data_IF_192513825833
#
_entry.id   IF_192513825833
#
_cell.length_a   1.000
_cell.length_b   1.000
_cell.length_c   1.000
_cell.angle_alpha   90.00
_cell.angle_beta   90.00
_cell.angle_gamma   90.00
#
_symmetry.space_group_name_H-M   'P 1'
#
loop_
_entity.id
_entity.type
_entity.pdbx_description
1 polymer ?
#
# COMPACT_ATOMS: atom_id res chain seq x y z
N UNK A 1 -3.82 -19.89 -5.29
CA UNK A 1 -5.27 -19.57 -5.05
C UNK A 1 -6.14 -19.49 -6.47
N UNK A 2 -7.55 -20.00 -6.71
CA UNK A 2 -7.97 -19.79 -7.83
C UNK A 2 -8.02 -18.28 -8.48
N UNK A 3 -7.19 -17.65 -9.10
CA UNK A 3 -7.18 -16.61 -9.63
C UNK A 3 -6.98 -16.98 -10.90
N UNK A 4 -8.32 -16.44 -12.44
CA UNK A 4 -8.12 -17.15 -13.56
C UNK A 4 -7.49 -16.29 -14.44
N UNK A 5 -6.43 -15.41 -14.43
CA UNK A 5 -6.08 -14.40 -14.82
C UNK A 5 -4.01 -14.59 -14.76
N UNK A 6 -3.69 -14.48 -15.73
CA UNK A 6 -2.11 -14.52 -15.52
C UNK A 6 -1.44 -12.99 -15.21
N UNK A 7 0.00 -13.38 -14.90
CA UNK A 7 0.72 -12.40 -14.35
C UNK A 7 0.83 -11.31 -15.73
N UNK A 8 0.79 -11.86 -16.69
CA UNK A 8 1.16 -10.85 -18.14
C UNK A 8 -0.30 -10.20 -18.02
N UNK A 9 -1.29 -10.48 -18.10
CA UNK A 9 -2.66 -10.14 -18.52
C UNK A 9 -2.91 -8.98 -17.14
N UNK A 10 -2.18 -9.56 -15.79
CA UNK A 10 -2.61 -8.50 -14.88
C UNK A 10 -1.63 -7.59 -15.31
N UNK A 11 -0.56 -7.60 -15.74
CA UNK A 11 0.48 -6.05 -15.98
C UNK A 11 -0.07 -5.48 -17.19
N UNK A 12 -0.46 -6.20 -17.97
CA UNK A 12 -0.82 -5.83 -19.15
C UNK A 12 -2.55 -4.87 -19.15
N UNK A 13 -3.14 -4.88 -18.12
CA UNK A 13 -4.32 -4.25 -17.38
C UNK A 13 -3.93 -3.23 -16.39
N UNK A 14 -3.23 -3.18 -15.83
CA UNK A 14 -2.17 -2.34 -14.87
C UNK A 14 -1.61 -1.43 -15.79
N UNK A 15 -1.19 -1.68 -16.98
CA UNK A 15 -0.68 -0.74 -18.05
C UNK A 15 -1.75 0.09 -18.40
N UNK A 16 -2.77 -0.69 -19.26
CA UNK A 16 -3.62 -0.13 -19.93
C UNK A 16 -4.80 0.87 -18.80
N UNK A 17 -4.64 1.01 -17.91
CA UNK A 17 -4.71 1.76 -16.20
C UNK A 17 -4.71 2.81 -16.57
N UNK A 18 -3.11 2.48 -15.78
CA UNK A 18 -1.95 3.99 -15.78
C UNK A 18 -2.16 4.83 -17.09
N UNK A 19 -2.00 4.33 -18.60
CA UNK A 19 -2.64 4.95 -19.56
C UNK A 19 -3.62 5.61 -20.02
N UNK A 20 -4.74 5.40 -19.19
CA UNK A 20 -6.10 5.69 -19.30
C UNK A 20 -6.39 7.04 -18.75
N UNK A 21 -6.51 6.74 -16.97
CA UNK A 21 -6.91 7.21 -15.63
C UNK A 21 -5.48 8.77 -15.10
N UNK A 22 -5.25 9.60 -15.55
CA UNK A 22 -4.46 10.40 -15.41
C UNK A 22 -4.19 10.05 -13.53
N UNK A 23 -3.16 10.11 -12.79
CA UNK A 23 -2.43 9.70 -11.02
C UNK A 23 -3.09 8.87 -10.58
N UNK A 24 -3.67 7.64 -11.36
CA UNK A 24 -4.15 6.57 -10.85
C UNK A 24 -3.17 5.81 -10.04
N UNK A 25 -3.52 5.59 -8.54
CA UNK A 25 -2.95 4.76 -7.66
C UNK A 25 -3.67 3.33 -7.49
N UNK A 26 -2.92 2.88 -6.95
CA UNK A 26 -3.22 1.11 -7.16
C UNK A 26 -2.89 0.86 -5.69
N UNK A 27 -3.73 -0.29 -5.36
CA UNK A 27 -3.10 -1.05 -4.05
C UNK A 27 -3.31 -2.01 -4.15
N UNK A 28 -3.06 -3.21 -3.22
CA UNK A 28 -3.05 -4.36 -3.58
C UNK A 28 -3.28 -5.36 -2.03
N UNK A 29 -3.59 -6.83 -2.35
CA UNK A 29 -3.40 -7.51 -0.84
C UNK A 29 -2.65 -8.61 -1.98
N UNK A 30 -1.02 -8.50 -0.37
CA UNK A 30 -0.35 -9.94 -0.60
C UNK A 30 -0.55 -11.19 0.31
N UNK A 31 -0.58 -12.20 -0.42
CA UNK A 31 -0.32 -13.44 0.70
C UNK A 31 0.71 -13.96 -0.08
N UNK A 32 1.81 -14.84 1.01
CA UNK A 32 2.97 -15.42 0.50
C UNK A 32 2.83 -16.45 1.17
N UNK A 33 3.58 -17.62 0.82
CA UNK A 33 2.99 -19.02 0.93
C UNK A 33 2.23 -19.63 0.97
N UNK A 34 1.41 -19.19 -0.09
CA UNK A 34 0.36 -20.51 -0.55
C UNK A 34 0.63 -21.38 -0.61
N UNK A 35 -0.27 -22.59 0.12
CA UNK A 35 0.17 -24.11 -0.61
C UNK A 35 0.57 -24.42 -2.05
N UNK A 36 1.81 -25.05 -2.41
CA UNK A 36 2.15 -25.31 -3.62
C UNK A 36 3.03 -23.87 -3.96
N UNK A 37 2.77 -23.02 -3.63
CA UNK A 37 3.79 -21.91 -4.26
C UNK A 37 5.42 -21.83 -3.96
N UNK A 38 6.04 -22.32 -5.39
CA UNK A 38 7.61 -22.00 -5.39
C UNK A 38 7.82 -21.05 -5.48
N UNK A 39 9.19 -20.94 -5.10
CA UNK A 39 10.07 -20.02 -5.37
C UNK A 39 10.01 -18.90 -6.48
N UNK A 40 9.74 -19.78 -7.71
CA UNK A 40 9.60 -18.99 -9.00
C UNK A 40 8.48 -17.83 -9.04
N UNK A 41 7.03 -18.74 -8.35
CA UNK A 41 6.02 -18.16 -8.20
C UNK A 41 6.02 -17.11 -7.38
N UNK A 42 7.00 -17.09 -6.15
CA UNK A 42 7.30 -16.15 -5.17
C UNK A 42 8.38 -14.58 -5.76
N UNK A 43 9.55 -15.09 -6.89
CA UNK A 43 10.06 -14.38 -7.36
C UNK A 43 9.13 -13.55 -8.57
N UNK A 44 7.99 -14.34 -9.41
CA UNK A 44 7.26 -13.74 -9.78
C UNK A 44 6.26 -12.20 -9.58
N UNK A 45 5.72 -12.73 -7.75
CA UNK A 45 5.19 -11.67 -6.92
C UNK A 45 6.06 -10.90 -6.70
N UNK A 46 7.60 -10.48 -6.40
CA UNK A 46 8.20 -9.42 -6.55
C UNK A 46 8.66 -8.83 -7.83
N UNK A 47 8.55 -9.63 -9.11
CA UNK A 47 8.74 -8.87 -10.24
C UNK A 47 7.62 -8.18 -10.99
N UNK A 48 6.04 -8.38 -9.97
CA UNK A 48 5.05 -7.69 -10.30
C UNK A 48 5.05 -6.29 -9.56
N UNK A 49 5.50 -6.46 -8.04
CA UNK A 49 5.25 -5.71 -7.30
C UNK A 49 6.64 -4.09 -7.75
N UNK A 50 7.67 -4.84 -8.04
CA UNK A 50 8.73 -4.14 -9.25
C UNK A 50 7.77 -3.40 -10.15
N UNK A 51 7.28 -3.83 -10.77
CA UNK A 51 6.52 -3.60 -11.91
C UNK A 51 5.73 -2.34 -11.77
N UNK A 52 4.64 -2.72 -10.85
CA UNK A 52 3.43 -1.89 -10.57
C UNK A 52 3.40 -1.00 -9.99
N UNK A 53 4.50 -1.04 -9.05
CA UNK A 53 4.91 0.11 -8.33
C UNK A 53 3.82 0.69 -7.18
N UNK A 54 2.98 0.13 -6.76
CA UNK A 54 1.68 -0.32 -5.96
C UNK A 54 1.83 1.15 -4.87
N UNK A 55 1.03 2.31 -4.48
CA UNK A 55 0.95 2.92 -3.81
C UNK A 55 0.51 2.48 -2.79
N UNK A 56 -0.11 0.99 -2.10
CA UNK A 56 -0.07 0.80 -0.80
C UNK A 56 -0.07 -1.08 -0.97
N UNK A 57 0.57 -1.67 -0.30
CA UNK A 57 0.32 -3.22 -0.05
C UNK A 57 0.38 -3.79 0.94
N UNK A 58 -0.66 -4.23 1.24
CA UNK A 58 -1.18 -5.06 2.48
C UNK A 58 -0.65 -6.61 2.30
N UNK A 59 0.13 -6.82 3.10
CA UNK A 59 1.04 -8.22 3.29
C UNK A 59 0.59 -9.18 3.88
N UNK A 60 0.55 -10.41 3.84
CA UNK A 60 0.07 -11.46 4.57
C UNK A 60 0.76 -12.53 4.45
N UNK A 61 1.18 -13.09 5.55
CA UNK A 61 1.30 -15.10 5.62
C UNK A 61 0.88 -15.71 5.53
N UNK A 62 0.33 -16.74 4.88
CA UNK A 62 -0.88 -17.42 4.17
C UNK A 62 -0.77 -18.51 5.79
N UNK A 63 -2.22 -17.85 6.21
CA UNK A 63 -2.55 -19.30 7.45
C UNK A 63 -3.59 -20.46 7.38
N UNK A 64 -3.60 -21.44 7.51
CA UNK A 64 -4.42 -22.27 7.47
C UNK A 64 -5.55 -21.96 8.11
N UNK A 65 -6.80 -22.19 7.43
CA UNK A 65 -7.84 -22.00 7.19
C UNK A 65 -9.04 -23.25 7.45
N UNK A 66 -9.17 -23.88 8.79
CA UNK A 66 -10.07 -25.35 8.89
C UNK A 66 -10.99 -24.92 7.71
N UNK A 67 -11.21 -26.27 6.90
CA UNK A 67 -12.45 -26.32 5.55
C UNK A 67 -12.07 -25.66 4.89
N UNK A 68 -11.15 -24.84 4.53
CA UNK A 68 -10.94 -24.40 2.95
C UNK A 68 -10.29 -25.17 2.18
N UNK A 69 -10.40 -25.11 0.84
CA UNK A 69 -9.66 -25.81 -0.11
C UNK A 69 -8.08 -26.04 0.55
N UNK A 70 -7.68 -24.67 0.54
CA UNK A 70 -5.88 -24.64 0.47
C UNK A 70 -5.37 -25.30 2.29
N UNK A 71 -6.29 -25.33 2.87
CA UNK A 71 -6.44 -26.20 4.12
C UNK A 71 -5.87 -27.68 4.01
N UNK A 72 -6.97 -28.63 3.11
CA UNK A 72 -6.55 -29.72 2.31
C UNK A 72 -5.56 -29.84 1.78
N UNK A 73 -4.95 -28.85 1.21
CA UNK A 73 -3.37 -29.36 0.12
C UNK A 73 -2.34 -29.78 0.90
N UNK A 74 -1.42 -30.71 0.39
CA UNK A 74 -0.81 -31.25 1.09
C UNK A 74 0.53 -30.63 0.92
N UNK A 75 0.92 -29.81 -0.10
CA UNK A 75 2.04 -29.04 -0.26
C UNK A 75 1.77 -27.64 0.04
N UNK A 76 1.69 -27.87 1.79
CA UNK A 76 1.95 -26.37 2.65
C UNK A 76 3.46 -25.91 2.22
N UNK A 77 3.63 -24.50 2.40
CA UNK A 77 4.85 -24.17 2.44
C UNK A 77 5.24 -24.27 3.81
N UNK A 78 6.78 -24.44 3.74
CA UNK A 78 7.29 -24.87 5.68
C UNK A 78 7.34 -23.07 5.87
N UNK A 79 6.85 -22.76 7.45
CA UNK A 79 6.85 -21.63 8.17
C UNK A 79 8.20 -20.51 7.97
N UNK A 80 9.22 -21.21 7.91
CA UNK A 80 10.04 -20.37 7.92
C UNK A 80 10.77 -20.03 6.63
N UNK A 81 10.21 -20.72 5.87
CA UNK A 81 10.47 -20.25 4.10
C UNK A 81 9.18 -19.44 3.77
N UNK A 82 7.95 -19.51 5.01
CA UNK A 82 6.49 -18.14 4.57
C UNK A 82 7.74 -17.21 5.24
N UNK A 83 8.22 -16.98 6.11
CA UNK A 83 8.98 -15.64 7.38
C UNK A 83 9.93 -15.13 6.64
N UNK A 84 10.74 -15.99 5.30
CA UNK A 84 12.24 -15.18 4.56
C UNK A 84 11.33 -14.68 3.43
N UNK A 85 10.51 -15.22 2.61
CA UNK A 85 9.83 -14.29 1.90
C UNK A 85 8.93 -13.53 1.84
N UNK A 86 8.50 -13.10 3.57
CA UNK A 86 7.46 -12.34 3.67
C UNK A 86 8.83 -11.33 3.81
N UNK A 87 9.64 -11.25 4.65
CA UNK A 87 10.90 -10.79 5.01
C UNK A 87 11.58 -9.89 3.77
N UNK A 88 11.19 -10.56 2.54
CA UNK A 88 11.90 -10.27 1.04
C UNK A 88 10.93 -9.60 0.53
N UNK A 89 9.63 -9.99 0.52
CA UNK A 89 8.58 -8.72 -0.43
C UNK A 89 8.78 -7.30 0.54
N UNK A 90 8.63 -7.49 2.08
CA UNK A 90 8.24 -6.52 2.84
C UNK A 90 9.22 -5.15 2.68
N UNK A 91 10.89 -6.12 2.60
CA UNK A 91 12.16 -5.24 2.30
C UNK A 91 11.59 -4.49 1.13
N UNK A 92 11.21 -5.05 -0.28
CA UNK A 92 11.28 -4.95 -1.17
C UNK A 92 9.75 -3.28 -1.07
N UNK A 93 8.66 -3.75 -0.32
CA UNK A 93 7.80 -2.81 -0.05
C UNK A 93 8.20 -1.42 0.46
N UNK A 94 9.01 -1.85 1.51
CA UNK A 94 9.40 -0.53 2.36
C UNK A 94 10.06 0.49 1.62
N UNK A 95 10.96 0.02 1.05
CA UNK A 95 11.80 0.51 -0.27
C UNK A 95 11.06 1.69 -1.12
N UNK A 96 10.14 0.89 -1.74
CA UNK A 96 9.23 1.69 -2.62
C UNK A 96 8.38 2.59 -1.85
N UNK A 97 8.01 2.27 -0.83
CA UNK A 97 7.05 3.57 -0.13
C UNK A 97 7.72 4.62 -0.02
N UNK A 98 8.83 4.06 0.63
CA UNK A 98 9.91 5.34 0.66
C UNK A 98 9.86 6.38 -0.32
N UNK A 99 10.55 5.83 -1.40
CA UNK A 99 10.65 6.61 -2.65
C UNK A 99 9.49 7.22 -2.93
N UNK A 100 7.99 6.56 -3.21
CA UNK A 100 6.88 7.14 -3.71
C UNK A 100 7.01 8.84 -2.36
N UNK A 101 6.93 8.01 -1.01
CA UNK A 101 6.84 9.54 0.20
C UNK A 101 7.66 10.63 -0.52
N UNK A 102 8.75 9.75 -0.35
CA UNK A 102 9.34 11.38 -1.10
C UNK A 102 9.09 12.62 -1.81
N UNK A 103 8.37 11.94 -3.19
CA UNK A 103 7.88 12.33 -4.24
C UNK A 103 6.89 13.31 -3.85
N UNK A 104 5.99 13.59 -2.64
CA UNK A 104 5.07 14.03 -1.88
C UNK A 104 5.29 15.39 -1.28
N UNK A 105 7.17 15.50 -0.59
CA UNK A 105 7.48 16.33 -0.19
C UNK A 105 7.21 17.41 -1.25
N UNK A 106 6.92 18.64 -0.95
CA UNK A 106 7.07 20.12 -1.42
C UNK A 106 5.68 20.11 -2.83
N UNK A 107 4.93 19.46 -2.45
CA UNK A 107 3.55 18.81 -3.09
C UNK A 107 2.44 19.67 -2.74
N UNK A 108 1.86 20.15 -2.88
CA UNK A 108 0.28 20.57 -1.93
C UNK A 108 -0.75 19.24 -2.66
N UNK A 109 -1.35 19.23 -1.26
CA UNK A 109 -2.42 17.35 -1.53
C UNK A 109 -3.67 18.14 -1.11
N UNK A 110 -4.53 17.44 -2.02
CA UNK A 110 -6.32 18.06 -1.01
C UNK A 110 -6.30 16.94 -0.46
N UNK A 111 -6.74 17.13 1.27
CA UNK A 111 -6.98 16.40 2.13
C UNK A 111 -7.94 16.37 2.87
N UNK A 112 -8.85 15.20 2.73
CA UNK A 112 -10.09 14.91 3.29
C UNK A 112 -9.81 14.85 4.53
N UNK A 113 -10.45 15.73 5.65
CA UNK A 113 -9.73 15.69 7.04
C UNK A 113 -10.53 15.13 7.76
N UNK A 114 -9.94 14.06 8.49
CA UNK A 114 -11.15 12.70 9.08
C UNK A 114 -11.05 13.26 10.71
N UNK A 115 -10.48 14.03 11.25
CA UNK A 115 -10.50 13.89 12.73
C UNK A 115 -9.00 14.22 13.22
N UNK A 116 -9.05 14.84 14.65
CA UNK A 116 -7.89 15.04 15.46
C UNK A 116 -6.79 13.59 15.39
N UNK A 117 -5.40 13.92 15.67
CA UNK A 117 -4.20 12.83 15.69
C UNK A 117 -4.55 12.27 16.97
N UNK A 118 -4.49 10.93 17.31
CA UNK A 118 -4.25 9.75 18.46
C UNK A 118 -3.01 10.69 19.18
N UNK A 119 -2.03 11.16 18.64
CA UNK A 119 -0.65 11.21 19.14
C UNK A 119 -0.34 12.93 19.69
N UNK A 120 -0.96 13.48 19.28
CA UNK A 120 -0.99 15.34 19.38
C UNK A 120 -2.37 15.79 19.33
N UNK A 121 -2.97 16.55 20.61
CA UNK A 121 -3.95 17.15 20.25
C UNK A 121 -4.06 18.87 19.59
N UNK A 122 -3.13 18.83 18.74
CA UNK A 122 -2.70 20.14 17.93
C UNK A 122 -2.91 19.45 16.56
N UNK A 123 -2.94 18.31 16.30
CA UNK A 123 -2.93 17.88 14.70
C UNK A 123 -3.82 17.39 14.65
N UNK A 124 -4.29 17.29 13.45
CA UNK A 124 -5.26 16.10 12.57
C UNK A 124 -4.59 15.41 12.05
N UNK A 125 -5.71 14.50 11.55
CA UNK A 125 -5.13 13.45 10.45
C UNK A 125 -6.22 13.72 9.25
N UNK A 126 -5.75 13.36 8.12
CA UNK A 126 -6.56 13.36 6.90
C UNK A 126 -6.01 12.24 5.56
N UNK A 127 -6.82 12.61 4.55
CA UNK A 127 -6.47 11.78 3.94
C UNK A 127 -6.30 12.07 2.11
N UNK A 128 -5.50 11.97 1.43
CA UNK A 128 -5.26 11.95 -0.01
C UNK A 128 -6.05 11.39 -0.74
N UNK A 129 -6.22 12.34 -1.74
CA UNK A 129 -6.94 10.98 -2.56
C UNK A 129 -6.57 9.53 -3.14
N UNK A 130 -5.23 9.39 -3.05
CA UNK A 130 -4.58 8.22 -3.09
C UNK A 130 -4.74 7.12 -1.47
N UNK A 131 -5.44 7.97 -0.34
CA UNK A 131 -5.94 7.28 0.48
C UNK A 131 -4.11 7.47 1.38
N UNK A 132 -3.25 7.96 1.04
CA UNK A 132 -2.40 8.28 2.06
C UNK A 132 -2.62 8.94 3.41
N UNK A 133 -2.32 8.82 4.23
CA UNK A 133 -2.46 9.56 5.46
C UNK A 133 -1.62 10.51 5.49
N UNK A 134 -2.09 12.02 6.01
CA UNK A 134 -1.34 13.34 6.31
C UNK A 134 -1.90 13.52 7.76
N UNK A 135 -0.47 13.90 8.41
CA UNK A 135 -0.85 14.59 9.53
C UNK A 135 -0.13 15.98 9.75
N UNK A 136 -1.34 17.09 10.05
CA UNK A 136 -1.18 18.89 9.82
C UNK A 136 -1.65 19.14 11.20
N UNK A 137 -1.17 19.97 11.50
CA UNK A 137 -1.74 21.40 12.49
C UNK A 137 -2.74 21.97 11.81
N UNK A 138 -4.26 22.00 12.56
CA UNK A 138 -5.28 22.51 12.04
C UNK A 138 -6.15 22.97 12.94
N UNK A 139 -7.67 23.29 12.86
CA UNK A 139 -9.04 23.25 13.62
C UNK A 139 -9.80 22.67 13.98
N UNK A 140 -10.82 22.07 14.64
CA UNK A 140 -11.80 21.50 14.73
C UNK A 140 -12.72 21.64 13.34
N UNK A 141 -12.93 23.03 12.87
CA UNK A 141 -14.00 23.10 12.27
C UNK A 141 -13.55 22.27 10.48
N UNK A 142 -12.10 21.91 10.38
CA UNK A 142 -11.68 21.46 9.30
C UNK A 142 -12.07 20.11 9.33
N UNK A 143 -12.80 19.31 10.08
CA UNK A 143 -12.82 17.89 9.97
C UNK A 143 -14.20 17.72 9.60
N UNK A 144 -14.35 16.93 8.61
CA UNK A 144 -15.41 17.23 7.50
C UNK A 144 -15.23 17.66 6.26
N UNK A 145 -13.94 18.25 6.14
CA UNK A 145 -13.46 19.12 4.85
C UNK A 145 -12.52 18.90 4.04
N UNK A 146 -12.31 19.13 2.83
CA UNK A 146 -10.95 19.30 2.35
C UNK A 146 -10.40 20.40 2.35
N UNK A 147 -9.40 20.36 2.72
CA UNK A 147 -8.11 21.37 3.15
C UNK A 147 -6.59 21.18 1.87
N UNK A 148 -6.19 22.49 1.48
CA UNK A 148 -4.88 21.85 0.78
C UNK A 148 -3.64 22.09 1.71
N UNK A 149 -3.07 21.40 1.47
CA UNK A 149 -1.76 20.46 2.47
C UNK A 149 -0.76 20.55 1.73
N UNK A 150 0.79 21.90 2.10
CA UNK A 150 1.65 21.17 1.80
C UNK A 150 2.41 20.30 2.25
N UNK A 151 2.80 19.42 1.63
CA UNK A 151 3.77 18.10 2.56
C UNK A 151 4.85 18.66 2.31
N UNK A 152 5.72 18.46 4.05
CA UNK A 152 6.53 18.72 4.40
C UNK A 152 7.87 18.04 4.93
N UNK A 153 7.45 16.43 5.14
CA UNK A 153 8.11 15.70 5.17
C UNK A 153 7.37 14.00 5.23
N UNK A 154 8.19 13.25 4.57
CA UNK A 154 7.76 12.16 4.80
C UNK A 154 8.31 11.01 5.77
N UNK A 155 7.11 9.83 6.16
CA UNK A 155 7.54 9.22 6.94
C UNK A 155 7.15 7.33 6.34
N UNK A 156 7.35 6.38 6.85
CA UNK A 156 7.06 4.85 6.40
C UNK A 156 5.47 5.02 5.88
N UNK A 157 4.85 5.32 6.80
CA UNK A 157 3.46 5.07 6.82
C UNK A 157 2.21 6.28 6.80
N UNK A 158 2.88 7.65 6.91
CA UNK A 158 2.01 8.84 6.82
C UNK A 158 3.23 9.83 6.10
N UNK A 159 2.32 10.87 5.79
CA UNK A 159 3.11 12.54 5.13
C UNK A 159 2.90 13.36 6.48
N UNK A 160 3.70 14.40 7.00
CA UNK A 160 3.54 15.41 7.54
C UNK A 160 3.34 16.77 6.56
N UNK A 161 2.52 17.88 7.02
CA UNK A 161 1.82 18.86 6.21
C UNK A 161 1.75 20.00 6.79
N UNK A 162 1.70 21.13 6.14
CA UNK A 162 0.74 22.16 6.83
C UNK A 162 -0.27 23.04 5.92
N UNK A 163 -1.15 23.10 6.59
CA UNK A 163 -2.16 23.75 5.76
C UNK A 163 -2.18 25.00 5.19
N UNK A 164 -2.13 25.34 3.55
CA UNK A 164 -1.58 26.34 3.10
C UNK A 164 -2.99 27.26 2.84
N UNK A 165 -2.57 28.69 3.55
CA UNK A 165 -4.26 29.46 3.47
C UNK A 165 -4.31 30.04 2.14
N UNK A 166 -5.04 29.92 1.96
CA UNK A 166 -5.57 30.28 0.82
C UNK A 166 -6.60 32.03 1.10
#
# INVERSE_FOLDING_TARGET
MNRKYSKEQFLNLVEKMKNNIPNLTISTDIIVGFPGETEEDFEDTLDVVRKVKFEQVYMFIYSRRTGTPGDKMENQVPDDVKHKRFDRLKALVENQIEKRNKEYVGTIQKILVEGRSKTNENTYTGRTDSNKVVIFEGKEENIGKVVDVEITSEHMWYLKGAIVNG
#
